data_IF_383024479398
#
_entry.id   IF_383024479398
#
_cell.length_a   1.000
_cell.length_b   1.000
_cell.length_c   1.000
_cell.angle_alpha   90.00
_cell.angle_beta   90.00
_cell.angle_gamma   90.00
#
_symmetry.space_group_name_H-M   'P 1'
#
loop_
_entity.id
_entity.type
_entity.pdbx_description
1 polymer ?
#
# COMPACT_ATOMS: atom_id res chain seq x y z
N UNK A 1 -7.17 16.44 -9.98
CA UNK A 1 -6.76 15.84 -8.65
C UNK A 1 -6.41 14.19 -8.77
N UNK A 2 -7.55 13.54 -9.39
CA UNK A 2 -7.88 11.97 -9.50
C UNK A 2 -6.68 11.93 -10.88
N UNK A 3 -6.95 12.12 -11.57
CA UNK A 3 -5.60 11.80 -12.45
C UNK A 3 -5.53 12.68 -14.24
N UNK A 4 -4.78 12.35 -14.74
CA UNK A 4 -5.55 12.65 -16.89
C UNK A 4 -6.38 12.00 -16.70
N UNK A 5 -6.49 10.28 -16.51
CA UNK A 5 -7.47 9.73 -16.59
C UNK A 5 -8.25 9.65 -15.10
N UNK A 6 -9.53 9.82 -15.62
CA UNK A 6 -10.75 10.01 -14.28
C UNK A 6 -12.20 9.36 -14.49
N UNK A 7 -12.72 9.25 -13.38
CA UNK A 7 -13.99 8.76 -13.23
C UNK A 7 -15.11 9.70 -13.35
N UNK A 8 -16.45 9.51 -13.77
CA UNK A 8 -17.10 10.32 -13.62
C UNK A 8 -18.11 9.98 -12.58
N UNK A 9 -18.41 8.92 -12.31
CA UNK A 9 -19.05 8.67 -10.89
C UNK A 9 -18.39 9.25 -9.88
N UNK A 10 -16.86 9.12 -10.11
CA UNK A 10 -16.09 10.00 -8.48
C UNK A 10 -16.65 11.42 -8.49
N UNK A 11 -16.85 12.36 -9.95
CA UNK A 11 -15.86 13.65 -9.89
C UNK A 11 -18.00 13.69 -9.78
N UNK A 12 -19.12 13.42 -10.06
CA UNK A 12 -20.19 13.35 -9.93
C UNK A 12 -20.52 12.96 -8.12
N UNK A 13 -19.78 12.37 -7.38
CA UNK A 13 -20.39 12.27 -6.04
C UNK A 13 -19.76 13.32 -5.23
N UNK A 14 -17.98 14.21 -5.68
CA UNK A 14 -17.92 14.93 -5.22
C UNK A 14 -18.63 16.40 -5.72
N UNK A 15 -19.11 16.46 -6.36
CA UNK A 15 -19.88 17.76 -7.08
C UNK A 15 -21.84 17.42 -7.03
N UNK A 16 -21.98 15.99 -5.89
CA UNK A 16 -23.43 15.88 -5.72
C UNK A 16 -24.31 15.93 -7.21
N UNK A 17 -23.74 15.62 -8.39
CA UNK A 17 -24.61 15.63 -9.58
C UNK A 17 -24.67 14.32 -10.35
N UNK A 18 -26.16 14.28 -11.12
CA UNK A 18 -26.73 13.45 -11.32
C UNK A 18 -25.23 12.98 -12.68
N UNK A 19 -24.79 11.45 -11.97
CA UNK A 19 -24.16 10.34 -13.09
C UNK A 19 -24.56 10.74 -14.32
N UNK A 20 -25.57 10.63 -14.59
CA UNK A 20 -26.45 10.44 -16.12
C UNK A 20 -26.07 12.21 -17.12
N UNK A 21 -26.31 12.85 -15.94
CA UNK A 21 -26.36 14.57 -16.51
C UNK A 21 -25.02 14.55 -17.12
N UNK A 22 -23.75 14.58 -15.87
CA UNK A 22 -22.57 14.70 -15.93
C UNK A 22 -21.85 13.82 -17.20
N UNK A 23 -22.18 12.49 -17.35
CA UNK A 23 -21.40 11.82 -18.66
C UNK A 23 -22.05 12.71 -19.71
N UNK A 24 -23.36 13.09 -20.12
CA UNK A 24 -23.76 14.12 -21.18
C UNK A 24 -22.85 15.09 -21.43
N UNK A 25 -22.72 15.66 -20.45
CA UNK A 25 -22.05 17.09 -20.01
C UNK A 25 -20.83 16.65 -20.92
N UNK A 26 -19.89 15.64 -19.99
CA UNK A 26 -18.82 15.21 -20.67
C UNK A 26 -18.44 15.10 -21.95
N UNK A 27 -19.51 14.09 -22.70
CA UNK A 27 -19.46 14.25 -23.53
C UNK A 27 -20.15 14.70 -24.91
N UNK A 28 -20.77 15.69 -24.36
CA UNK A 28 -21.64 16.57 -25.56
C UNK A 28 -20.28 18.08 -25.70
N UNK A 29 -20.10 18.60 -24.46
CA UNK A 29 -19.86 19.83 -24.11
C UNK A 29 -18.18 19.57 -24.25
N UNK A 30 -17.89 18.84 -23.36
CA UNK A 30 -16.41 18.43 -22.92
C UNK A 30 -15.24 18.12 -24.19
N UNK A 31 -16.53 17.22 -24.38
CA UNK A 31 -15.59 16.60 -25.53
C UNK A 31 -15.92 17.16 -27.21
N UNK A 32 -16.91 16.78 -27.61
CA UNK A 32 -17.56 17.21 -28.85
C UNK A 32 -17.10 18.75 -28.94
N UNK A 33 -17.73 19.68 -28.63
CA UNK A 33 -17.85 20.53 -28.49
C UNK A 33 -16.59 21.40 -28.16
N UNK A 34 -15.35 21.09 -27.07
CA UNK A 34 -14.44 22.17 -26.34
C UNK A 34 -13.34 20.91 -26.48
N UNK A 35 -13.40 20.24 -26.74
CA UNK A 35 -12.54 19.01 -27.09
C UNK A 35 -10.96 19.04 -26.09
N UNK A 36 -11.94 19.28 -24.67
CA UNK A 36 -10.82 18.84 -23.71
C UNK A 36 -10.74 17.47 -23.17
N UNK A 37 -11.54 17.02 -23.37
CA UNK A 37 -11.78 15.22 -22.67
C UNK A 37 -12.40 14.42 -23.75
N UNK A 38 -12.17 13.08 -23.13
CA UNK A 38 -12.35 12.30 -24.55
C UNK A 38 -12.69 10.77 -23.40
N UNK A 39 -14.06 10.16 -23.94
CA UNK A 39 -14.62 8.92 -23.33
C UNK A 39 -13.38 7.75 -23.74
N UNK A 40 -12.81 6.86 -22.81
CA UNK A 40 -12.25 5.47 -22.88
C UNK A 40 -12.62 4.40 -23.01
N UNK A 41 -13.20 4.72 -21.74
CA UNK A 41 -13.60 2.82 -21.05
C UNK A 41 -14.78 3.14 -20.68
N UNK A 42 -15.22 1.71 -20.39
CA UNK A 42 -16.45 1.43 -19.62
C UNK A 42 -16.34 0.18 -18.55
N UNK A 43 -15.87 0.39 -17.45
CA UNK A 43 -15.73 -0.50 -16.34
C UNK A 43 -17.01 -1.06 -15.51
N UNK A 44 -16.50 -1.57 -14.81
CA UNK A 44 -17.52 -2.35 -13.67
C UNK A 44 -16.61 -2.67 -12.30
N UNK A 45 -17.44 -2.78 -11.40
CA UNK A 45 -16.58 -3.55 -10.04
C UNK A 45 -17.97 -3.34 -9.32
N UNK A 46 -18.10 -4.86 -8.58
CA UNK A 46 -19.40 -5.06 -8.55
C UNK A 46 -20.55 -4.91 -9.23
N UNK A 47 -21.33 -4.55 -8.84
CA UNK A 47 -22.70 -3.89 -9.74
C UNK A 47 -22.45 -2.45 -10.43
N UNK A 48 -21.44 -1.26 -10.27
CA UNK A 48 -21.23 -0.40 -9.88
C UNK A 48 -20.48 -0.54 -11.63
N UNK A 49 -21.17 0.84 -12.44
CA UNK A 49 -20.45 1.22 -13.81
C UNK A 49 -19.52 2.48 -13.18
N UNK A 50 -18.05 2.46 -14.06
CA UNK A 50 -17.40 3.35 -13.85
C UNK A 50 -17.13 3.85 -15.59
N UNK A 51 -17.54 5.11 -15.77
CA UNK A 51 -17.16 5.70 -17.23
C UNK A 51 -16.36 6.20 -16.81
N UNK A 52 -15.31 5.75 -17.72
CA UNK A 52 -13.91 6.22 -17.50
C UNK A 52 -13.48 7.66 -18.90
N UNK A 53 -13.18 8.56 -18.28
CA UNK A 53 -12.75 10.03 -19.19
C UNK A 53 -11.34 10.06 -19.07
N UNK A 54 -10.65 10.77 -20.25
CA UNK A 54 -8.99 11.27 -19.82
C UNK A 54 -8.98 12.56 -20.77
N UNK A 55 -8.70 13.42 -20.20
CA UNK A 55 -7.96 14.86 -20.44
C UNK A 55 -7.22 14.44 -21.62
N UNK A 56 -7.88 15.05 -23.66
CA UNK A 56 -6.89 14.69 -24.76
C UNK A 56 -5.62 16.01 -24.32
N UNK A 57 -5.11 15.85 -23.87
CA UNK A 57 -3.64 16.81 -23.56
C UNK A 57 -3.92 17.36 -22.05
N UNK A 58 -2.78 16.33 -21.29
CA UNK A 58 -1.96 16.38 -19.93
C UNK A 58 -1.85 17.80 -19.59
N UNK A 59 -1.71 18.87 -20.46
CA UNK A 59 -1.15 20.13 -20.04
C UNK A 59 -2.64 20.40 -19.88
N UNK A 60 -3.74 20.30 -19.91
CA UNK A 60 -5.14 21.03 -19.14
C UNK A 60 -5.31 20.54 -17.82
N UNK A 61 -4.79 19.36 -18.15
CA UNK A 61 -5.02 18.53 -16.61
C UNK A 61 -4.02 19.61 -15.57
N UNK A 62 -2.84 19.38 -16.23
CA UNK A 62 -1.48 20.16 -15.14
C UNK A 62 -1.73 21.66 -14.80
N UNK A 63 -2.43 22.56 -15.84
CA UNK A 63 -2.61 23.30 -15.63
C UNK A 63 -3.62 23.78 -14.01
N UNK A 64 -4.61 23.40 -14.72
CA UNK A 64 -5.70 23.26 -13.82
C UNK A 64 -5.12 22.99 -12.51
N UNK A 65 -4.75 21.83 -12.20
CA UNK A 65 -4.29 21.74 -10.99
C UNK A 65 -3.18 22.26 -10.12
N UNK A 66 -2.07 22.90 -10.82
CA UNK A 66 -1.15 23.76 -10.68
C UNK A 66 -1.71 24.97 -10.36
N UNK A 67 -3.23 25.55 -10.94
CA UNK A 67 -3.39 26.62 -9.88
C UNK A 67 -4.50 26.40 -8.88
N UNK A 68 -4.87 25.31 -8.44
CA UNK A 68 -5.12 24.93 -7.00
C UNK A 68 -3.67 25.32 -6.06
N UNK A 69 -4.11 25.93 -5.15
CA UNK A 69 -3.60 26.18 -3.83
C UNK A 69 -3.57 24.54 -3.34
N UNK A 70 -2.35 24.35 -2.09
CA UNK A 70 -2.41 23.59 -1.49
C UNK A 70 -2.83 22.89 -0.39
N UNK A 71 -4.19 23.76 0.20
CA UNK A 71 -5.41 23.38 0.55
C UNK A 71 -5.95 22.91 -0.25
N UNK A 72 -6.38 23.86 -1.18
CA UNK A 72 -7.39 22.91 -2.14
C UNK A 72 -7.06 21.73 -2.56
N UNK A 73 -6.02 21.53 -2.80
CA UNK A 73 -5.63 20.28 -3.34
C UNK A 73 -5.64 19.03 -2.58
N UNK A 74 -5.31 19.31 -1.12
CA UNK A 74 -5.25 18.37 -0.09
C UNK A 74 -7.18 17.99 -0.11
N UNK A 75 -7.86 18.85 0.36
CA UNK A 75 -9.43 18.63 0.47
C UNK A 75 -9.91 17.68 -0.69
N UNK A 76 -9.26 18.26 -2.51
CA UNK A 76 -9.88 17.51 -3.53
C UNK A 76 -9.23 15.96 -3.30
N UNK A 77 -8.30 15.59 -2.75
CA UNK A 77 -7.25 14.45 -2.84
C UNK A 77 -7.81 13.87 -1.88
N UNK A 78 -8.91 14.42 -0.64
CA UNK A 78 -9.52 13.30 0.40
C UNK A 78 -10.66 13.55 -0.21
N UNK A 79 -11.68 14.09 -1.12
CA UNK A 79 -12.59 13.93 -1.53
C UNK A 79 -12.56 12.78 -2.77
N UNK A 80 -11.37 12.66 -3.34
CA UNK A 80 -11.25 11.68 -4.26
C UNK A 80 -11.00 10.44 -4.02
N UNK A 81 -9.94 10.41 -2.81
CA UNK A 81 -9.63 9.34 -2.19
C UNK A 81 -11.06 8.55 -1.65
N UNK A 82 -11.62 9.23 -1.16
CA UNK A 82 -13.29 8.73 -0.21
C UNK A 82 -13.75 8.35 -1.48
N UNK A 83 -14.17 9.17 -2.68
CA UNK A 83 -14.97 8.75 -3.24
C UNK A 83 -14.41 7.31 -4.45
N UNK A 84 -13.11 6.98 -4.57
CA UNK A 84 -12.64 5.70 -4.92
C UNK A 84 -13.14 4.68 -4.03
N UNK A 85 -12.79 4.93 -2.77
CA UNK A 85 -12.94 3.98 -1.69
C UNK A 85 -14.59 3.60 -0.90
N UNK A 86 -15.51 4.43 -1.19
CA UNK A 86 -16.73 4.48 -1.41
C UNK A 86 -17.28 3.72 -2.84
N UNK A 87 -16.85 3.99 -3.89
CA UNK A 87 -16.58 3.14 -5.34
C UNK A 87 -16.51 1.33 -5.08
N UNK A 88 -15.52 1.27 -5.08
CA UNK A 88 -14.93 0.08 -4.97
C UNK A 88 -15.07 -0.69 -3.62
N UNK A 89 -15.19 -0.25 -2.45
CA UNK A 89 -15.82 -1.11 -1.50
C UNK A 89 -15.05 -2.09 -0.96
N UNK A 90 -14.96 -3.24 -0.81
CA UNK A 90 -14.24 -4.47 -0.56
C UNK A 90 -13.10 -4.55 -1.36
N UNK A 91 -13.17 -4.08 -2.73
CA UNK A 91 -12.64 -4.32 -3.85
C UNK A 91 -11.83 -3.43 -4.22
N UNK A 92 -11.07 -2.63 -3.29
CA UNK A 92 -9.68 -1.44 -3.22
C UNK A 92 -8.84 -2.19 -4.06
N UNK A 93 -8.03 -3.11 -3.48
CA UNK A 93 -7.15 -3.96 -4.50
C UNK A 93 -6.34 -3.15 -5.99
N UNK A 94 -7.59 -3.19 -6.72
CA UNK A 94 -7.10 -2.83 -8.01
C UNK A 94 -6.90 -1.01 -8.18
N UNK A 95 -7.52 0.10 -7.10
CA UNK A 95 -7.06 1.28 -6.71
C UNK A 95 -6.33 1.46 -5.57
N UNK A 96 -5.43 0.52 -4.99
CA UNK A 96 -4.63 0.61 -3.64
C UNK A 96 -3.81 1.73 -4.70
N UNK A 97 -2.72 1.57 -4.96
CA UNK A 97 -1.84 2.63 -5.37
C UNK A 97 -2.24 4.16 -5.53
N UNK A 98 -3.94 4.13 -6.21
CA UNK A 98 -4.25 5.18 -6.73
C UNK A 98 -4.92 6.08 -4.68
N UNK A 99 -5.38 5.16 -3.93
CA UNK A 99 -5.95 5.65 -2.99
C UNK A 99 -4.51 5.83 -2.06
N UNK A 100 -3.79 4.99 -1.76
CA UNK A 100 -2.45 5.69 -1.40
C UNK A 100 -2.14 7.29 -1.46
N UNK A 101 -1.86 7.23 -2.62
CA UNK A 101 -1.05 8.49 -2.92
C UNK A 101 -2.35 9.92 -2.73
N UNK A 102 -3.84 9.30 -2.67
CA UNK A 102 -4.87 10.46 -2.41
C UNK A 102 -4.70 10.24 -0.66
N UNK A 103 -4.96 9.71 -0.12
CA UNK A 103 -4.54 9.88 1.07
C UNK A 103 -3.10 10.58 1.67
N UNK A 104 -2.43 10.27 0.80
CA UNK A 104 -0.88 10.84 1.05
C UNK A 104 -1.04 12.29 1.20
N UNK A 105 -1.48 12.86 -0.23
CA UNK A 105 -1.59 14.35 -0.76
C UNK A 105 -2.58 14.87 0.05
N UNK A 106 -3.88 14.14 0.70
CA UNK A 106 -4.87 14.77 1.95
C UNK A 106 -4.17 15.16 2.56
N UNK A 107 -2.66 14.23 3.27
CA UNK A 107 -2.53 14.33 5.01
C UNK A 107 -2.94 13.08 5.57
N UNK A 108 -3.38 12.35 4.88
CA UNK A 108 -4.73 10.91 5.43
C UNK A 108 -3.15 10.01 5.87
N UNK A 109 -2.17 10.45 6.90
CA UNK A 109 -1.35 9.77 6.70
C UNK A 109 -0.99 8.13 7.31
N UNK A 110 -2.56 7.27 7.70
CA UNK A 110 -2.26 6.34 8.30
C UNK A 110 -2.99 5.28 7.12
N UNK A 111 -4.05 6.08 6.53
CA UNK A 111 -4.89 5.63 5.68
C UNK A 111 -3.88 5.11 4.30
N UNK A 112 -3.13 6.53 4.01
CA UNK A 112 -2.10 5.88 2.97
C UNK A 112 -1.28 4.95 3.07
N UNK A 113 -0.96 4.81 4.75
CA UNK A 113 -0.04 3.66 5.03
C UNK A 113 -0.68 2.36 4.49
N UNK A 114 -1.66 2.15 4.56
CA UNK A 114 -2.71 0.85 5.24
C UNK A 114 -2.71 0.27 3.59
N UNK A 115 -3.22 1.40 2.82
CA UNK A 115 -2.90 1.03 0.91
C UNK A 115 -1.59 0.91 0.52
N UNK A 116 -0.50 1.82 1.19
CA UNK A 116 0.85 1.40 0.31
C UNK A 116 1.59 -0.07 0.99
N UNK A 117 0.30 -0.73 2.13
CA UNK A 117 0.55 -1.73 2.64
C UNK A 117 -0.28 -3.03 1.88
N UNK A 118 -1.52 -2.99 1.19
CA UNK A 118 -1.69 -3.38 0.42
C UNK A 118 -1.28 -3.19 -1.24
N UNK A 119 -0.79 -2.33 -1.36
CA UNK A 119 0.16 -2.45 -2.57
C UNK A 119 1.27 -3.31 -2.88
N UNK A 120 2.09 -2.96 -1.69
CA UNK A 120 3.11 -4.07 -1.39
C UNK A 120 2.92 -5.87 -1.50
N UNK A 121 1.68 -5.76 -0.91
CA UNK A 121 1.28 -7.36 -0.54
C UNK A 121 0.45 -7.93 -1.89
N UNK A 122 -0.15 -7.12 -2.67
CA UNK A 122 -0.38 -7.15 -3.83
C UNK A 122 0.92 -7.32 -5.52
N UNK A 123 1.74 -6.24 -5.13
CA UNK A 123 2.76 -6.22 -6.18
C UNK A 123 3.58 -7.47 -5.63
N UNK A 124 3.97 -7.77 -4.70
CA UNK A 124 4.29 -9.19 -4.13
C UNK A 124 3.83 -10.51 -4.71
N UNK A 125 2.19 -10.35 -4.28
CA UNK A 125 1.68 -11.47 -5.62
C UNK A 125 2.30 -11.85 -6.91
N UNK A 126 2.43 -10.68 -7.29
CA UNK A 126 2.91 -10.16 -8.84
C UNK A 126 3.87 -10.48 -9.05
N UNK A 127 4.83 -10.99 -8.36
CA UNK A 127 6.44 -11.15 -8.26
C UNK A 127 6.71 -9.83 -9.00
N UNK A 128 6.28 -8.39 -8.65
CA UNK A 128 6.57 -7.38 -9.23
C UNK A 128 7.43 -6.93 -7.61
N UNK A 129 8.77 -7.50 -7.54
CA UNK A 129 9.37 -7.32 -6.56
C UNK A 129 9.84 -6.18 -5.96
N UNK A 130 10.05 -5.04 -7.63
CA UNK A 130 10.75 -3.58 -6.88
C UNK A 130 9.86 -2.91 -6.16
N UNK A 131 8.45 -3.07 -7.38
CA UNK A 131 7.01 -2.47 -7.38
C UNK A 131 6.95 -2.54 -5.60
N UNK A 132 6.98 -3.99 -4.90
CA UNK A 132 6.80 -4.11 -3.93
C UNK A 132 7.79 -3.51 -2.80
N UNK A 133 8.94 -3.42 -3.13
CA UNK A 133 9.65 -2.79 -2.17
C UNK A 133 9.52 -1.22 -1.96
N UNK A 134 9.28 -0.66 -3.39
CA UNK A 134 9.13 0.92 -3.58
C UNK A 134 7.57 1.50 -2.58
N UNK A 135 6.33 0.20 -2.45
CA UNK A 135 5.48 0.95 -2.05
C UNK A 135 5.58 0.56 -0.75
N UNK A 136 6.05 -0.62 -0.26
CA UNK A 136 6.48 -0.62 1.73
C UNK A 136 7.82 0.13 2.31
N UNK A 137 8.53 0.67 1.51
CA UNK A 137 9.53 1.99 1.88
C UNK A 137 8.66 2.93 2.07
N UNK A 138 8.25 3.24 1.18
CA UNK A 138 7.50 4.73 1.25
C UNK A 138 5.96 4.86 2.51
N UNK A 139 5.46 3.54 2.51
CA UNK A 139 4.55 3.26 4.13
C UNK A 139 5.47 3.32 5.33
N UNK A 140 7.29 2.93 5.04
CA UNK A 140 8.16 3.00 6.26
C UNK A 140 8.44 4.68 5.88
N UNK A 141 8.50 5.48 5.49
CA UNK A 141 8.66 6.83 5.49
C UNK A 141 7.31 7.29 6.16
N UNK A 142 6.37 7.41 5.44
CA UNK A 142 5.43 8.13 6.11
C UNK A 142 5.26 7.36 7.31
N UNK A 143 5.08 6.17 7.76
CA UNK A 143 4.90 6.35 9.38
C UNK A 143 6.19 6.74 10.10
N UNK A 144 7.15 7.26 9.74
CA UNK A 144 8.41 8.15 10.76
C UNK A 144 7.58 9.75 11.38
N UNK A 145 6.82 9.96 10.23
CA UNK A 145 6.15 11.35 10.36
C UNK A 145 5.26 11.37 11.55
N UNK A 146 4.58 10.14 11.86
CA UNK A 146 3.41 10.31 12.48
C UNK A 146 4.23 9.87 14.23
N UNK A 147 3.23 9.97 15.49
CA UNK A 147 3.67 9.92 16.52
C UNK A 147 4.01 8.79 17.34
N UNK A 148 5.05 8.51 18.18
CA UNK A 148 5.60 7.15 18.48
C UNK A 148 4.08 6.36 19.16
N UNK A 149 3.36 5.53 18.71
CA UNK A 149 2.36 5.01 19.22
C UNK A 149 2.64 3.13 19.77
N UNK A 150 1.68 2.49 20.20
CA UNK A 150 1.76 1.09 19.74
C UNK A 150 1.24 0.87 18.29
N UNK A 151 0.15 1.20 17.94
CA UNK A 151 -0.23 1.41 17.12
C UNK A 151 0.68 1.53 15.29
N UNK A 152 1.38 2.89 15.60
CA UNK A 152 2.56 2.92 14.76
C UNK A 152 2.99 1.80 14.47
N UNK A 153 3.89 1.17 16.02
CA UNK A 153 4.70 0.14 15.79
C UNK A 153 3.84 -1.18 15.07
N UNK A 154 2.75 -1.34 15.37
CA UNK A 154 1.62 -2.84 14.60
C UNK A 154 2.44 -2.60 13.27
N UNK A 155 1.66 -0.91 12.42
CA UNK A 155 1.52 -0.91 11.09
C UNK A 155 3.36 -1.17 10.83
N UNK A 156 4.44 -0.58 11.52
CA UNK A 156 5.68 -0.65 11.38
C UNK A 156 6.26 -2.14 10.94
N UNK A 157 5.86 -3.02 12.02
CA UNK A 157 6.17 -4.39 11.71
C UNK A 157 5.52 -5.17 10.97
N UNK A 158 4.36 -4.62 10.63
CA UNK A 158 3.82 -5.37 9.47
C UNK A 158 4.34 -5.28 8.12
N UNK A 159 4.57 -3.71 7.66
CA UNK A 159 5.33 -3.64 6.70
C UNK A 159 6.87 -4.10 6.50
N UNK A 160 7.47 -4.31 7.37
CA UNK A 160 8.40 -4.76 7.92
C UNK A 160 8.53 -5.98 7.44
N UNK A 161 8.04 -7.13 8.06
CA UNK A 161 7.13 -8.50 7.40
C UNK A 161 7.42 -8.84 6.31
N UNK A 162 6.37 -7.91 5.63
CA UNK A 162 6.17 -7.93 3.91
C UNK A 162 7.17 -7.27 3.09
N UNK A 163 8.14 -6.02 3.36
CA UNK A 163 9.57 -6.16 2.93
C UNK A 163 10.70 -6.93 3.04
N UNK A 164 10.68 -7.67 4.04
CA UNK A 164 11.66 -8.82 3.51
C UNK A 164 11.81 -9.49 2.99
N UNK A 165 10.21 -9.74 2.54
CA UNK A 165 10.58 -10.96 1.51
C UNK A 165 10.70 -10.89 -0.28
N UNK A 166 10.51 -9.67 -0.49
CA UNK A 166 10.91 -9.06 -2.26
C UNK A 166 12.45 -8.50 -1.83
N UNK A 167 13.00 -8.23 -0.41
CA UNK A 167 14.31 -7.65 -0.35
C UNK A 167 14.87 -9.07 -0.28
N UNK A 168 14.97 -10.13 0.02
CA UNK A 168 15.47 -11.88 0.08
C UNK A 168 15.33 -11.69 -1.71
N UNK A 169 14.25 -11.52 -2.16
CA UNK A 169 13.87 -12.07 -3.68
C UNK A 169 15.15 -11.50 -4.27
N UNK A 170 15.14 -10.09 -4.77
CA UNK A 170 16.13 -9.31 -5.53
C UNK A 170 17.37 -9.63 -4.76
N UNK A 171 17.56 -9.01 -3.83
CA UNK A 171 18.88 -8.41 -2.85
C UNK A 171 19.74 -10.09 -2.54
N UNK A 172 19.02 -10.71 -1.85
CA UNK A 172 19.33 -12.18 -1.48
C UNK A 172 19.96 -12.65 -0.29
N UNK A 173 20.27 -12.90 0.82
CA UNK A 173 20.35 -13.29 2.18
C UNK A 173 21.21 -12.47 2.72
N UNK A 174 22.30 -12.07 2.00
CA UNK A 174 23.86 -11.52 2.26
C UNK A 174 23.06 -9.57 2.53
N UNK A 175 22.08 -9.35 1.86
CA UNK A 175 22.10 -7.83 1.93
C UNK A 175 21.76 -7.33 3.25
N UNK A 176 22.70 -5.88 3.30
CA UNK A 176 22.93 -5.10 4.85
C UNK A 176 20.84 -4.99 4.94
N UNK A 177 20.18 -4.62 4.02
CA UNK A 177 18.99 -3.83 3.81
C UNK A 177 18.02 -5.03 4.58
N UNK A 178 18.65 -6.23 4.56
CA UNK A 178 17.49 -7.26 4.78
C UNK A 178 17.73 -7.97 6.29
N UNK A 179 19.48 -7.37 6.64
CA UNK A 179 19.03 -7.21 8.12
C UNK A 179 18.71 -6.39 8.79
N UNK A 180 18.88 -5.52 8.43
CA UNK A 180 18.32 -3.99 9.38
C UNK A 180 16.71 -4.11 9.58
N UNK A 181 16.16 -4.68 8.33
CA UNK A 181 14.79 -4.84 8.11
C UNK A 181 14.15 -5.61 9.31
N UNK A 182 14.90 -6.81 9.28
CA UNK A 182 14.83 -7.80 10.04
C UNK A 182 15.14 -7.61 11.53
N UNK A 183 15.83 -6.56 12.40
CA UNK A 183 16.87 -6.06 13.37
C UNK A 183 15.74 -4.92 13.86
N UNK A 184 15.04 -3.93 13.28
CA UNK A 184 14.14 -3.29 12.92
C UNK A 184 12.89 -4.39 13.43
N UNK A 185 12.25 -5.13 12.75
CA UNK A 185 11.20 -5.77 13.35
C UNK A 185 11.41 -6.47 14.65
N UNK A 186 12.61 -6.97 14.95
CA UNK A 186 13.01 -7.79 16.30
C UNK A 186 12.79 -6.64 17.27
N UNK A 187 13.31 -5.47 17.04
CA UNK A 187 13.01 -4.39 18.25
C UNK A 187 12.03 -4.17 18.71
N UNK A 188 10.87 -4.08 17.61
CA UNK A 188 9.76 -3.34 17.45
C UNK A 188 8.58 -4.65 18.05
N UNK A 189 9.33 -5.82 17.85
CA UNK A 189 8.71 -7.06 18.79
C UNK A 189 8.67 -7.09 19.79
N UNK A 190 10.17 -6.75 20.76
CA UNK A 190 10.64 -6.43 22.34
C UNK A 190 9.98 -5.55 22.82
N UNK A 191 9.37 -4.77 21.66
CA UNK A 191 8.42 -3.05 22.27
C UNK A 191 7.22 -3.42 22.62
N UNK A 192 6.40 -4.39 21.70
CA UNK A 192 5.10 -4.56 21.79
C UNK A 192 5.29 -5.94 22.78
N UNK A 193 5.66 -6.49 22.66
CA UNK A 193 5.96 -7.92 24.14
C UNK A 193 6.22 -9.11 23.09
N UNK A 194 5.90 -10.43 23.55
CA UNK A 194 6.45 -11.79 22.71
C UNK A 194 5.04 -12.00 21.85
N UNK A 195 5.15 -11.46 20.43
CA UNK A 195 4.04 -11.66 19.54
C UNK A 195 4.32 -12.44 18.72
N UNK A 196 3.31 -13.43 18.08
CA UNK A 196 3.53 -14.21 16.79
C UNK A 196 4.39 -13.76 16.03
N UNK A 197 4.62 -12.11 15.76
CA UNK A 197 5.60 -12.34 14.70
C UNK A 197 6.78 -12.28 15.34
N UNK A 198 7.03 -12.34 16.34
CA UNK A 198 8.63 -12.43 16.45
C UNK A 198 9.43 -14.07 16.13
N UNK A 199 8.74 -15.23 16.15
CA UNK A 199 9.15 -16.09 15.91
C UNK A 199 9.27 -15.78 14.33
N UNK A 200 8.35 -15.38 13.26
CA UNK A 200 9.27 -15.09 12.02
C UNK A 200 9.89 -14.16 12.42
N UNK A 201 10.57 -13.42 12.57
CA UNK A 201 11.16 -12.58 12.48
C UNK A 201 12.65 -13.16 12.83
N UNK A 202 12.64 -14.13 13.94
CA UNK A 202 13.89 -14.76 14.61
C UNK A 202 14.36 -15.57 13.44
N UNK A 203 13.29 -16.19 12.64
CA UNK A 203 13.69 -17.22 11.72
C UNK A 203 14.02 -16.63 10.31
N UNK A 204 14.08 -15.19 10.02
CA UNK A 204 14.41 -14.02 9.40
C UNK A 204 15.79 -13.81 9.37
N UNK A 205 16.17 -13.66 10.63
CA UNK A 205 17.39 -13.74 11.00
C UNK A 205 18.45 -14.79 11.26
N UNK A 206 17.52 -15.69 11.67
CA UNK A 206 18.71 -16.93 11.52
C UNK A 206 19.17 -17.27 10.19
N UNK A 207 18.51 -17.48 9.12
CA UNK A 207 18.75 -17.85 7.66
C UNK A 207 19.76 -16.79 7.32
N UNK A 208 19.47 -15.59 7.61
CA UNK A 208 20.83 -14.87 7.03
C UNK A 208 22.11 -14.83 7.92
N UNK A 209 22.09 -15.16 9.25
CA UNK A 209 23.14 -15.47 9.75
C UNK A 209 23.25 -16.90 9.58
N UNK A 210 22.90 -17.89 8.88
CA UNK A 210 23.01 -19.41 8.35
C UNK A 210 24.11 -18.98 7.03
N UNK A 211 23.35 -18.16 5.90
CA UNK A 211 24.40 -18.05 4.99
C UNK A 211 25.87 -17.11 4.88
N UNK A 212 25.70 -16.47 6.44
CA UNK A 212 26.88 -15.89 6.43
C UNK A 212 28.15 -16.79 7.08
N UNK A 213 27.49 -18.37 7.32
CA UNK A 213 28.39 -19.35 8.11
C UNK A 213 28.36 -18.61 9.72
N UNK A 214 27.57 -18.06 10.24
CA UNK A 214 27.50 -17.17 11.81
C UNK A 214 26.72 -18.12 12.66
N UNK A 215 26.99 -19.73 12.19
CA UNK A 215 26.10 -20.81 12.68
C UNK A 215 25.42 -20.52 13.88
N UNK A 216 26.29 -19.98 15.26
CA UNK A 216 25.99 -20.30 16.51
C UNK A 216 25.11 -18.87 16.62
N UNK A 217 25.18 -18.05 16.25
CA UNK A 217 24.36 -17.18 16.03
C UNK A 217 22.73 -17.52 15.26
N UNK A 218 22.89 -18.05 14.64
CA UNK A 218 21.79 -18.77 13.37
C UNK A 218 20.82 -19.75 14.32
N UNK A 219 21.71 -20.55 15.03
CA UNK A 219 21.03 -21.83 16.00
C UNK A 219 20.29 -20.97 17.16
N UNK A 220 21.30 -20.22 17.89
CA UNK A 220 20.26 -19.32 18.77
C UNK A 220 19.23 -18.46 18.85
N UNK A 221 19.29 -18.08 17.81
CA UNK A 221 17.75 -17.62 16.95
C UNK A 221 16.94 -18.25 16.30
N UNK A 222 17.29 -19.42 16.12
CA UNK A 222 16.35 -20.26 15.66
C UNK A 222 15.75 -21.29 16.26
N UNK A 223 16.85 -21.57 17.44
CA UNK A 223 15.88 -22.17 18.90
C UNK A 223 15.06 -21.48 19.97
N UNK A 224 15.41 -20.37 19.91
CA UNK A 224 14.34 -19.01 20.56
C UNK A 224 13.01 -18.85 19.62
N UNK A 225 13.39 -18.92 18.33
CA UNK A 225 12.21 -18.79 17.52
C UNK A 225 11.25 -20.09 17.75
N UNK A 226 11.46 -21.32 17.80
CA UNK A 226 10.64 -22.44 18.44
C UNK A 226 10.47 -22.65 19.87
N UNK A 227 11.11 -22.01 20.67
CA UNK A 227 10.31 -21.82 21.82
C UNK A 227 9.21 -21.08 21.75
N UNK A 228 9.13 -19.77 20.95
CA UNK A 228 8.10 -18.74 21.10
C UNK A 228 6.94 -19.16 20.41
N UNK A 229 7.21 -19.73 19.37
CA UNK A 229 5.77 -20.77 18.57
C UNK A 229 5.48 -21.51 19.67
N UNK A 230 6.08 -22.34 20.05
CA UNK A 230 5.23 -23.42 21.06
C UNK A 230 4.45 -22.68 21.99
N UNK A 231 4.94 -21.70 22.70
CA UNK A 231 4.31 -20.84 23.44
C UNK A 231 3.11 -19.80 23.15
N UNK A 232 2.97 -18.99 22.01
CA UNK A 232 2.11 -18.48 21.57
C UNK A 232 1.19 -20.04 20.97
N UNK A 233 1.39 -21.08 20.64
CA UNK A 233 0.70 -22.04 19.84
C UNK A 233 -0.68 -22.40 20.52
N UNK A 234 -0.09 -22.94 22.13
CA UNK A 234 -0.57 -24.23 23.11
C UNK A 234 0.43 -25.30 22.36
N UNK A 235 0.18 -26.48 23.20
CA UNK A 235 0.64 -27.43 23.29
C UNK A 235 0.39 -28.63 22.00
N UNK A 236 0.33 -28.23 20.78
CA UNK A 236 0.13 -28.80 19.58
C UNK A 236 0.75 -29.31 17.95
N UNK A 237 0.49 -30.08 17.73
CA UNK A 237 1.73 -30.46 16.50
C UNK A 237 2.30 -29.69 15.31
N UNK A 238 3.25 -29.99 15.45
CA UNK A 238 3.96 -28.94 13.98
C UNK A 238 4.11 -29.52 12.80
N UNK A 239 3.60 -28.41 11.88
CA UNK A 239 3.17 -28.38 10.71
C UNK A 239 4.36 -26.88 9.78
N UNK A 240 5.00 -26.59 9.61
CA UNK A 240 5.86 -26.00 8.85
C UNK A 240 5.64 -25.97 7.87
N UNK A 241 5.13 -26.50 6.74
CA UNK A 241 4.75 -27.14 5.53
C UNK A 241 4.24 -25.52 4.57
N UNK A 242 4.07 -24.48 5.03
CA UNK A 242 3.81 -23.41 4.14
C UNK A 242 4.47 -21.93 3.98
N UNK A 243 5.72 -22.15 3.81
CA UNK A 243 6.73 -20.72 3.75
C UNK A 243 7.52 -21.33 2.51
N UNK A 244 6.76 -21.43 1.63
CA UNK A 244 7.96 -21.52 0.33
C UNK A 244 7.62 -20.02 0.00
#
# INVERSE_FOLDING_TARGET
VEGETFTAEVVARIQQLNERELVQQLSRELDKQHRLVTAQALDRVGQQRLSLYRFRHYLFQHYLYQNLDELERAYLHEAVGLALEALYGEQTEPVAVQLARHFEQAGLTEEAVDYLRQSGKKALRQSANVEAINHLTRGLELLKTLPATAERAHQELELLLVLGIPLRAIKGFSASELEETYSRALAICRQLGETPELAQVLIGLARIYAVRAENATSYELAEQAVRIAEQVRGPGPLSWAHFS
#
